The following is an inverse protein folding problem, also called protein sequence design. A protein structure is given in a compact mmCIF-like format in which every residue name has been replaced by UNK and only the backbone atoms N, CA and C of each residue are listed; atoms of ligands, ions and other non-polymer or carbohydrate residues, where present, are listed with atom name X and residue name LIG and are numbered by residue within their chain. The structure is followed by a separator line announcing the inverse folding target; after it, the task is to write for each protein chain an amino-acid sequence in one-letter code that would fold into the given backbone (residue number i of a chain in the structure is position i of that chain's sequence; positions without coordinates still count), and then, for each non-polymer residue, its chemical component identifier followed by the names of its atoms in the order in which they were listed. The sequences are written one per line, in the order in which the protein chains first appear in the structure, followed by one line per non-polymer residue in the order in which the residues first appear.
data_IF_846021298253
#
_entry.id   IF_846021298253
#
_cell.length_a   1.000
_cell.length_b   1.000
_cell.length_c   1.000
_cell.angle_alpha   90.00
_cell.angle_beta   90.00
_cell.angle_gamma   90.00
#
_symmetry.space_group_name_H-M   'P 1'
#
loop_
_entity.id
_entity.type
_entity.pdbx_description
1 polymer ?
#
# COMPACT_ATOMS: atom_id res chain seq x y z
N UNK A 1 -9.23 16.55 -8.93
CA UNK A 1 -9.45 15.12 -9.07
C UNK A 1 -7.87 14.47 -9.27
N UNK A 2 -7.52 14.98 -10.33
CA UNK A 2 -5.75 14.34 -11.17
C UNK A 2 -4.81 14.04 -9.42
N UNK A 3 -4.78 15.90 -8.58
CA UNK A 3 -4.05 15.58 -7.72
C UNK A 3 -4.09 15.03 -6.52
N UNK A 4 -5.53 14.30 -6.35
CA UNK A 4 -5.87 13.45 -5.24
C UNK A 4 -5.87 12.82 -5.56
N UNK A 5 -5.86 11.39 -6.65
CA UNK A 5 -5.42 10.19 -7.43
C UNK A 5 -3.83 10.08 -7.48
N UNK A 6 -3.14 10.41 -7.40
CA UNK A 6 -1.45 10.84 -7.49
C UNK A 6 -0.90 10.77 -6.36
N UNK A 7 -1.64 11.50 -5.05
CA UNK A 7 -1.34 11.68 -3.93
C UNK A 7 -1.80 10.38 -3.02
N UNK A 8 -2.70 9.60 -3.54
CA UNK A 8 -3.28 8.50 -2.20
C UNK A 8 -2.41 7.03 -3.66
N UNK A 9 -2.31 7.58 -4.88
CA UNK A 9 -1.24 6.55 -5.76
C UNK A 9 -0.07 6.27 -4.91
N UNK A 10 1.06 7.40 -4.61
CA UNK A 10 1.96 7.68 -3.98
C UNK A 10 2.52 6.73 -2.59
N UNK A 11 1.01 6.96 -1.62
CA UNK A 11 1.26 6.97 -0.37
C UNK A 11 1.13 5.45 -0.39
N UNK A 12 -0.16 4.55 -1.65
CA UNK A 12 -0.26 3.37 -1.14
C UNK A 12 1.18 2.42 -1.97
N UNK A 13 1.95 3.07 -1.96
CA UNK A 13 3.15 2.19 -2.77
C UNK A 13 4.20 2.63 -1.75
N UNK A 14 4.15 3.33 -0.77
CA UNK A 14 4.95 4.30 -0.08
C UNK A 14 4.72 2.80 1.05
N UNK A 15 3.41 3.06 1.45
CA UNK A 15 3.13 1.85 2.84
C UNK A 15 3.39 0.54 2.36
N UNK A 16 3.29 -0.35 1.09
CA UNK A 16 3.02 -1.40 0.86
C UNK A 16 4.86 -1.58 0.53
N UNK A 17 5.49 -0.61 -0.02
CA UNK A 17 7.11 -0.85 0.26
C UNK A 17 7.39 -0.99 1.71
N UNK A 18 6.64 0.13 2.65
CA UNK A 18 7.50 0.39 3.97
C UNK A 18 7.17 -1.21 4.83
N UNK A 19 5.85 -1.70 4.63
CA UNK A 19 5.11 -2.91 5.03
C UNK A 19 5.74 -4.34 4.77
N UNK A 20 7.20 -3.93 3.00
CA UNK A 20 7.67 -5.11 2.70
C UNK A 20 9.08 -5.04 3.16
N UNK A 21 9.58 -4.00 3.86
CA UNK A 21 10.84 -3.89 4.45
C UNK A 21 10.64 -4.46 5.86
N UNK A 22 9.67 -3.96 6.70
CA UNK A 22 9.14 -4.38 7.79
C UNK A 22 9.00 -5.96 8.23
N UNK A 23 8.60 -6.68 7.05
CA UNK A 23 8.54 -8.24 6.63
C UNK A 23 9.72 -8.44 6.50
N UNK A 24 10.69 -7.85 5.77
CA UNK A 24 12.28 -8.49 5.79
C UNK A 24 12.69 -8.48 6.85
N UNK A 25 13.03 -7.74 7.92
CA UNK A 25 13.47 -7.58 8.59
C UNK A 25 12.77 -8.56 10.21
N UNK A 26 11.11 -8.87 9.91
CA UNK A 26 10.54 -10.04 10.68
C UNK A 26 11.75 -10.83 10.35
N UNK A 27 11.11 -11.34 8.74
CA UNK A 27 12.09 -12.60 8.67
C UNK A 27 13.55 -12.99 8.98
N UNK A 28 14.33 -11.69 9.07
CA UNK A 28 15.36 -11.72 9.48
C UNK A 28 16.20 -12.00 10.99
N UNK A 29 14.85 -11.44 11.75
CA UNK A 29 14.49 -11.61 13.30
C UNK A 29 14.18 -12.65 13.35
N UNK A 30 13.74 -13.85 12.54
CA UNK A 30 12.95 -15.38 12.77
C UNK A 30 14.56 -16.28 12.75
N UNK A 31 15.31 -15.55 11.47
CA UNK A 31 16.95 -16.65 11.12
C UNK A 31 17.41 -16.24 12.30
N UNK A 32 17.23 -15.30 12.85
CA UNK A 32 18.75 -15.24 14.47
C UNK A 32 17.71 -15.81 15.66
N UNK A 33 16.63 -16.63 15.62
CA UNK A 33 16.04 -17.13 16.79
C UNK A 33 14.99 -15.60 17.97
N UNK A 34 14.87 -14.76 17.33
CA UNK A 34 14.00 -13.63 18.43
C UNK A 34 12.72 -13.42 17.47
N UNK A 35 12.13 -13.34 19.23
CA UNK A 35 10.83 -12.66 18.57
C UNK A 35 10.03 -12.07 17.51
N UNK A 36 9.59 -12.78 16.57
CA UNK A 36 9.63 -12.39 15.08
C UNK A 36 7.78 -12.05 14.39
N UNK A 37 7.30 -12.73 15.64
CA UNK A 37 5.87 -12.51 15.40
C UNK A 37 4.82 -11.22 15.62
N UNK A 38 5.21 -10.61 16.89
CA UNK A 38 4.90 -8.91 16.04
C UNK A 38 5.54 -8.10 15.34
N UNK A 39 6.37 -7.98 14.69
CA UNK A 39 6.91 -7.31 13.75
C UNK A 39 6.83 -8.13 12.37
N UNK A 40 6.48 -9.07 12.39
CA UNK A 40 5.74 -9.98 11.53
C UNK A 40 4.19 -9.35 11.39
N UNK A 41 3.81 -9.55 12.04
CA UNK A 41 1.81 -9.17 12.46
C UNK A 41 1.88 -7.54 12.19
N UNK A 42 2.51 -6.64 12.39
CA UNK A 42 3.13 -5.42 11.88
C UNK A 42 3.04 -5.27 10.72
N UNK A 43 3.91 -5.94 10.25
CA UNK A 43 4.11 -5.59 8.63
C UNK A 43 3.07 -6.57 7.88
N UNK A 44 2.13 -7.23 8.52
CA UNK A 44 0.78 -7.47 7.69
C UNK A 44 -0.26 -6.63 7.67
N UNK A 45 -0.15 -5.78 8.81
CA UNK A 45 -1.16 -4.49 8.63
C UNK A 45 -1.02 -3.51 8.14
N UNK A 46 0.42 -3.21 7.68
CA UNK A 46 0.69 -1.95 7.08
C UNK A 46 0.26 -2.83 5.71
N UNK A 47 0.83 -3.67 4.93
CA UNK A 47 0.98 -4.21 4.12
C UNK A 47 -1.14 -4.03 3.39
N UNK A 48 -1.58 -4.95 3.75
CA UNK A 48 -3.05 -4.86 3.70
C UNK A 48 -3.41 -3.38 3.88
N UNK A 49 -3.27 -2.59 4.97
CA UNK A 49 -3.66 -1.27 5.42
C UNK A 49 -3.11 -0.25 3.74
N UNK A 50 -1.98 -0.59 2.90
CA UNK A 50 -1.38 0.31 1.79
C UNK A 50 -2.56 -0.54 0.53
N UNK A 51 -2.73 -1.84 0.54
CA UNK A 51 -3.58 -2.61 -0.45
C UNK A 51 -4.80 -1.87 -0.73
N UNK A 52 -5.43 -1.78 0.30
CA UNK A 52 -6.84 -0.69 0.63
C UNK A 52 -6.65 0.67 0.31
N UNK A 53 -5.80 1.23 -0.02
CA UNK A 53 -5.41 2.83 -0.24
C UNK A 53 -5.18 2.46 -1.84
N UNK A 54 -4.28 1.44 -1.99
CA UNK A 54 -3.94 1.29 -3.90
C UNK A 54 -5.32 0.88 -4.42
N UNK A 55 -6.53 0.50 -3.84
CA UNK A 55 -7.45 -0.37 -4.36
C UNK A 55 -8.27 1.31 -4.41
N UNK A 56 -8.60 2.07 -3.79
CA UNK A 56 -9.11 3.43 -3.80
C UNK A 56 -8.65 4.61 -4.65
N UNK A 57 -7.13 4.35 -5.15
CA UNK A 57 -5.92 5.06 -6.37
C UNK A 57 -7.05 4.46 -7.21
N UNK A 58 -7.31 3.00 -7.32
CA UNK A 58 -7.59 2.43 -8.92
C UNK A 58 -8.76 2.73 -9.63
N UNK A 59 -10.12 2.83 -8.24
CA UNK A 59 -10.98 3.21 -8.52
C UNK A 59 -10.87 5.09 -8.63
N UNK A 60 -10.56 5.42 -7.92
CA UNK A 60 -10.41 7.62 -8.71
C UNK A 60 -9.76 7.76 -9.72
N UNK A 61 -8.91 6.67 -10.40
CA UNK A 61 -8.46 6.17 -11.68
C UNK A 61 -8.87 6.59 -13.03
N UNK A 62 -9.91 5.27 -12.49
CA UNK A 62 -11.51 4.75 -13.09
C UNK A 62 -11.91 5.69 -13.87
N UNK A 63 -12.65 6.61 -12.68
CA UNK A 63 -13.81 7.64 -12.59
C UNK A 63 -13.21 8.92 -13.56
N UNK A 64 -11.67 8.93 -13.37
CA UNK A 64 -11.46 10.25 -13.61
C UNK A 64 -11.25 9.48 -15.40
N UNK A 65 -10.81 8.55 -15.93
CA UNK A 65 -10.97 7.94 -17.02
C UNK A 65 -12.44 8.09 -17.90
N UNK A 66 -13.73 7.52 -17.09
CA UNK A 66 -14.76 7.58 -17.25
C UNK A 66 -15.24 9.22 -17.81
N UNK A 67 -15.01 10.44 -17.17
CA UNK A 67 -15.21 11.35 -16.64
C UNK A 67 -14.89 12.61 -18.19
N UNK A 68 -13.21 11.60 -18.29
CA UNK A 68 -12.73 12.76 -20.00
C UNK A 68 -13.23 12.00 -20.70
N UNK A 69 -14.01 10.95 -20.96
CA UNK A 69 -14.57 10.22 -22.14
C UNK A 69 -15.94 10.52 -22.38
N UNK A 70 -16.66 10.97 -21.05
CA UNK A 70 -17.84 11.78 -21.35
C UNK A 70 -17.77 13.20 -21.72
N UNK A 71 -16.69 13.94 -21.92
CA UNK A 71 -16.74 15.35 -21.95
C UNK A 71 -16.24 15.88 -23.67
N UNK A 72 -15.83 14.42 -23.99
CA UNK A 72 -15.36 14.76 -25.34
C UNK A 72 -16.54 14.21 -26.50
#
# INVERSE_FOLDING_TARGET
MKIKWIGISIISLLLIGMGLSILGEAIILKNNDKSYFIMGTLALVIINSGLCFLGEAIILKIQLIEKNLVKK
#
